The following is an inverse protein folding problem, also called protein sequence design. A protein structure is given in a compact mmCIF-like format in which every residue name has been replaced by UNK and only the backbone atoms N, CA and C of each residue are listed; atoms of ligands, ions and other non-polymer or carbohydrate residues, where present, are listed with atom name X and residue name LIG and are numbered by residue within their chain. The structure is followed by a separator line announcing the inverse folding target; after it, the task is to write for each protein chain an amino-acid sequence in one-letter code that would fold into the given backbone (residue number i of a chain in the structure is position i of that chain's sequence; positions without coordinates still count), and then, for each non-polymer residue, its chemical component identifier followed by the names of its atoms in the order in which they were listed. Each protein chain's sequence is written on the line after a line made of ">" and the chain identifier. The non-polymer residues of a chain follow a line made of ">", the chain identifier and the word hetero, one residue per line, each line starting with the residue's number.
data_IF_793785996024
#
_entry.id   IF_793785996024
#
_cell.length_a   1.000
_cell.length_b   1.000
_cell.length_c   1.000
_cell.angle_alpha   90.00
_cell.angle_beta   90.00
_cell.angle_gamma   90.00
#
_symmetry.space_group_name_H-M   'P 1'
#
loop_
_entity.id
_entity.type
_entity.pdbx_description
1 polymer ?
#
# COMPACT_ATOMS: atom_id res chain seq x y z
N UNK A 1 70.80 40.47 -41.11
CA UNK A 1 70.22 39.93 -39.91
C UNK A 1 68.80 39.76 -40.32
N UNK A 2 68.32 38.25 -40.35
CA UNK A 2 67.21 37.57 -40.51
C UNK A 2 66.65 36.31 -39.47
N UNK A 3 66.57 36.57 -38.72
CA UNK A 3 66.23 35.29 -37.48
C UNK A 3 64.83 34.62 -38.09
N UNK A 4 65.57 33.71 -38.30
CA UNK A 4 64.93 32.30 -38.18
C UNK A 4 64.10 31.63 -37.29
N UNK A 5 62.96 31.97 -36.70
CA UNK A 5 62.85 31.11 -35.69
C UNK A 5 61.93 29.84 -35.50
N UNK A 6 62.90 28.61 -35.44
CA UNK A 6 62.78 27.42 -35.11
C UNK A 6 61.76 26.91 -34.27
N UNK A 7 60.48 26.75 -33.94
CA UNK A 7 59.48 26.16 -33.00
C UNK A 7 60.18 24.91 -33.25
N UNK A 8 60.94 24.28 -32.14
CA UNK A 8 61.24 22.94 -31.54
C UNK A 8 60.05 22.90 -30.49
N UNK A 9 59.05 21.71 -31.09
CA UNK A 9 58.18 21.09 -30.26
C UNK A 9 59.00 20.21 -29.16
N UNK A 10 58.00 20.22 -28.20
CA UNK A 10 58.31 19.64 -26.63
C UNK A 10 58.36 18.15 -26.86
N UNK A 11 59.03 16.89 -26.41
CA UNK A 11 59.20 15.64 -27.23
C UNK A 11 58.28 15.30 -25.76
N UNK A 12 57.22 14.40 -26.12
CA UNK A 12 56.58 14.10 -24.97
C UNK A 12 56.19 12.60 -24.70
N UNK A 13 56.67 12.04 -23.41
CA UNK A 13 57.56 11.11 -22.98
C UNK A 13 56.52 9.78 -23.34
N UNK A 14 56.90 9.15 -24.04
CA UNK A 14 56.27 7.39 -24.74
C UNK A 14 55.73 6.73 -23.37
N UNK A 15 54.37 7.40 -23.07
CA UNK A 15 53.96 6.00 -22.14
C UNK A 15 51.74 6.68 -21.95
N UNK A 16 51.39 7.09 -23.04
CA UNK A 16 50.17 7.29 -23.30
C UNK A 16 49.31 7.04 -24.64
N UNK A 17 49.62 5.76 -25.17
CA UNK A 17 49.00 4.97 -26.00
C UNK A 17 48.65 3.14 -25.13
N UNK A 18 47.32 3.73 -24.31
CA UNK A 18 46.88 2.30 -23.96
C UNK A 18 45.23 2.38 -23.82
N UNK A 19 45.22 3.98 -23.22
CA UNK A 19 43.88 4.24 -22.75
C UNK A 19 43.16 5.38 -23.59
N UNK A 20 42.44 4.00 -24.71
CA UNK A 20 41.58 4.66 -25.72
C UNK A 20 41.03 3.60 -26.42
N UNK A 21 41.40 2.41 -26.55
CA UNK A 21 40.63 1.44 -27.07
C UNK A 21 40.09 0.21 -26.31
N UNK A 22 40.00 0.51 -25.09
CA UNK A 22 40.06 -0.42 -23.59
C UNK A 22 38.85 -0.16 -23.31
N UNK A 23 37.64 0.73 -23.35
CA UNK A 23 36.92 1.26 -23.05
C UNK A 23 35.41 1.21 -23.89
N UNK A 24 35.65 0.71 -25.26
CA UNK A 24 34.52 0.06 -25.72
C UNK A 24 34.26 -1.15 -25.87
N UNK A 25 34.70 -1.90 -25.26
CA UNK A 25 34.36 -3.41 -25.15
C UNK A 25 33.84 -3.66 -24.21
N UNK A 26 33.99 -2.92 -22.86
CA UNK A 26 33.21 -3.63 -21.23
C UNK A 26 31.63 -3.37 -21.45
N UNK A 27 31.27 -2.77 -22.21
CA UNK A 27 29.92 -2.09 -22.31
C UNK A 27 28.68 -2.64 -22.99
N UNK A 28 29.31 -3.94 -23.51
CA UNK A 28 28.54 -5.06 -24.95
C UNK A 28 28.47 -6.34 -23.71
N UNK A 29 29.19 -6.67 -22.67
CA UNK A 29 29.19 -7.99 -22.55
C UNK A 29 28.18 -8.09 -20.93
N UNK A 30 28.36 -6.54 -20.38
CA UNK A 30 27.19 -6.22 -18.54
C UNK A 30 26.45 -6.42 -19.07
N UNK A 31 25.87 -6.00 -20.62
CA UNK A 31 24.64 -6.13 -20.45
C UNK A 31 23.88 -7.29 -21.08
N UNK A 32 23.98 -8.39 -21.19
CA UNK A 32 23.81 -9.72 -22.04
C UNK A 32 23.31 -10.82 -20.45
N UNK A 33 24.51 -9.99 -19.36
CA UNK A 33 24.24 -11.13 -18.37
C UNK A 33 22.99 -10.58 -17.63
N UNK A 34 22.85 -9.62 -16.90
CA UNK A 34 21.67 -9.02 -16.50
C UNK A 34 20.66 -9.43 -17.58
N UNK A 35 20.39 -8.97 -18.90
CA UNK A 35 19.02 -9.55 -18.98
C UNK A 35 18.67 -11.06 -19.30
N UNK A 36 20.19 -12.19 -19.21
CA UNK A 36 19.53 -13.44 -18.97
C UNK A 36 19.44 -13.94 -17.42
N UNK A 37 20.18 -13.34 -16.26
CA UNK A 37 19.78 -13.53 -15.00
C UNK A 37 18.20 -13.10 -14.95
N UNK A 38 17.64 -12.27 -15.62
CA UNK A 38 16.21 -11.57 -15.44
C UNK A 38 15.02 -12.83 -15.55
N UNK A 39 15.53 -13.29 -16.91
CA UNK A 39 15.17 -14.33 -18.03
C UNK A 39 14.83 -15.55 -17.15
N UNK A 40 16.20 -16.21 -16.57
CA UNK A 40 15.87 -17.14 -15.59
C UNK A 40 15.46 -17.28 -14.27
N UNK A 41 15.19 -16.22 -13.69
CA UNK A 41 14.03 -15.56 -12.33
C UNK A 41 13.12 -15.37 -12.66
N UNK A 42 12.84 -15.48 -14.52
CA UNK A 42 10.90 -15.00 -14.53
C UNK A 42 10.32 -16.27 -15.46
N UNK A 43 11.54 -17.34 -15.80
CA UNK A 43 11.13 -19.04 -16.29
C UNK A 43 10.85 -19.93 -15.23
N UNK A 44 10.99 -19.47 -14.11
CA UNK A 44 10.40 -20.39 -12.75
C UNK A 44 9.08 -19.76 -11.97
N UNK A 45 9.09 -18.28 -12.23
CA UNK A 45 7.76 -17.92 -11.64
C UNK A 45 6.07 -18.71 -12.13
N UNK A 46 6.07 -19.13 -13.86
CA UNK A 46 4.83 -19.74 -14.17
C UNK A 46 5.10 -21.51 -14.66
N UNK A 47 4.74 -21.76 -13.08
CA UNK A 47 4.12 -22.94 -13.03
C UNK A 47 2.85 -23.32 -12.14
N UNK A 48 1.83 -22.62 -11.69
CA UNK A 48 1.30 -22.76 -10.90
C UNK A 48 0.04 -23.15 -11.65
N UNK A 49 -0.54 -24.35 -11.01
CA UNK A 49 -1.64 -25.12 -12.30
C UNK A 49 -2.70 -24.04 -11.73
N UNK A 50 -3.51 -23.72 -12.89
CA UNK A 50 -5.01 -22.69 -12.94
C UNK A 50 -5.71 -23.53 -12.47
N UNK A 51 -6.29 -23.03 -11.21
CA UNK A 51 -6.92 -23.48 -10.46
C UNK A 51 -8.96 -22.48 -10.42
N UNK A 52 -9.04 -23.28 -11.19
CA UNK A 52 -10.89 -23.16 -11.44
C UNK A 52 -11.42 -21.75 -11.74
N UNK A 53 -12.16 -21.27 -12.95
CA UNK A 53 -13.15 -20.13 -12.41
C UNK A 53 -13.91 -20.61 -11.10
N UNK A 54 -13.74 -20.05 -10.20
CA UNK A 54 -14.61 -19.05 -9.51
C UNK A 54 -14.94 -18.05 -9.78
N UNK A 55 -16.12 -17.87 -10.21
CA UNK A 55 -16.84 -16.85 -10.42
C UNK A 55 -16.88 -16.02 -9.12
N UNK A 56 -16.04 -15.09 -8.91
CA UNK A 56 -15.60 -14.43 -7.57
C UNK A 56 -16.88 -13.69 -7.35
N UNK A 57 -18.11 -13.56 -7.09
CA UNK A 57 -19.07 -12.46 -7.32
C UNK A 57 -18.23 -11.44 -6.32
N UNK A 58 -18.29 -10.00 -6.86
CA UNK A 58 -17.67 -9.59 -5.59
C UNK A 58 -18.04 -9.15 -4.64
N UNK A 59 -17.70 -9.07 -3.41
CA UNK A 59 -18.45 -9.31 -1.94
C UNK A 59 -18.66 -7.46 -1.62
N UNK A 60 -18.77 -6.95 -2.57
CA UNK A 60 -18.83 -5.60 -2.76
C UNK A 60 -20.11 -5.52 -3.75
N UNK A 61 -21.58 -5.07 -2.78
CA UNK A 61 -22.67 -4.51 -3.79
C UNK A 61 -22.13 -4.16 -4.97
N UNK A 62 -22.67 -3.66 -6.55
CA UNK A 62 -22.57 -2.92 -7.81
C UNK A 62 -22.94 -1.57 -7.41
N UNK A 63 -23.70 -1.05 -6.07
CA UNK A 63 -24.01 0.07 -5.70
C UNK A 63 -22.80 0.97 -4.88
N UNK A 64 -21.47 0.78 -5.02
CA UNK A 64 -20.60 1.73 -4.35
C UNK A 64 -20.21 3.28 -5.54
N UNK A 65 -19.77 3.93 -4.41
CA UNK A 65 -19.04 5.54 -5.31
C UNK A 65 -18.04 5.48 -5.80
N UNK A 66 -16.80 4.72 -5.66
CA UNK A 66 -16.02 4.61 -6.30
C UNK A 66 -14.84 3.22 -5.79
N UNK A 67 -13.73 3.51 -6.81
CA UNK A 67 -13.23 1.81 -6.98
C UNK A 67 -11.66 2.51 -7.27
N UNK A 68 -10.76 1.84 -6.03
CA UNK A 68 -9.32 2.03 -6.26
C UNK A 68 -8.39 1.15 -6.27
N UNK A 69 -8.12 0.70 -7.43
CA UNK A 69 -7.38 -1.10 -7.25
C UNK A 69 -5.95 -0.34 -7.44
N UNK A 70 -5.43 0.55 -7.09
CA UNK A 70 -3.72 0.80 -6.84
C UNK A 70 -3.45 1.94 -6.03
N UNK A 71 -4.32 1.84 -4.11
CA UNK A 71 -4.10 3.11 -3.48
C UNK A 71 -3.05 3.71 -3.18
N UNK A 72 -1.65 2.85 -3.29
CA UNK A 72 -0.27 3.36 -3.45
C UNK A 72 -0.23 4.50 -4.64
N UNK A 73 -0.03 4.34 -5.74
CA UNK A 73 -0.07 5.30 -6.79
C UNK A 73 -0.90 5.99 -7.11
N UNK A 74 -2.20 5.95 -6.70
CA UNK A 74 -3.84 6.90 -6.89
C UNK A 74 -4.01 7.54 -6.00
N UNK A 75 -2.39 7.76 -4.80
CA UNK A 75 -2.97 8.30 -3.41
C UNK A 75 -3.33 10.04 -3.97
N UNK A 76 -2.85 10.41 -4.57
CA UNK A 76 -2.97 12.37 -5.28
C UNK A 76 -4.71 12.11 -5.96
N UNK A 77 -4.93 11.02 -6.44
CA UNK A 77 -6.58 10.81 -7.11
C UNK A 77 -7.23 10.83 -6.14
N UNK A 78 -7.02 10.35 -4.88
CA UNK A 78 -7.70 9.69 -3.66
C UNK A 78 -7.94 10.97 -2.95
N UNK A 79 -6.76 11.67 -2.94
CA UNK A 79 -6.80 12.53 -2.19
C UNK A 79 -7.74 14.04 -2.49
N UNK A 80 -7.44 14.49 -4.38
CA UNK A 80 -8.45 15.09 -5.02
C UNK A 80 -9.64 14.97 -4.86
N UNK A 81 -10.18 13.48 -4.77
CA UNK A 81 -11.47 12.58 -4.84
C UNK A 81 -12.53 13.53 -3.44
N UNK A 82 -11.78 13.20 -2.61
CA UNK A 82 -12.12 12.64 -0.73
C UNK A 82 -12.17 13.86 -0.09
N UNK A 83 -10.86 15.12 -0.63
CA UNK A 83 -10.65 15.83 0.54
C UNK A 83 -11.79 17.02 0.80
N UNK A 84 -11.81 16.63 2.42
CA UNK A 84 -13.05 17.50 2.54
C UNK A 84 -14.52 16.67 2.90
N UNK A 85 -15.06 15.95 1.68
CA UNK A 85 -15.77 14.63 1.91
C UNK A 85 -16.14 13.83 3.44
N UNK A 86 -17.13 13.78 3.43
CA UNK A 86 -17.31 12.42 4.63
C UNK A 86 -18.00 11.36 4.03
N UNK A 87 -17.60 10.17 4.33
CA UNK A 87 -18.36 8.64 3.99
C UNK A 87 -17.92 7.27 4.91
N UNK A 88 -18.42 6.76 4.23
CA UNK A 88 -17.49 5.09 4.31
C UNK A 88 -16.95 5.19 3.48
N UNK A 89 -15.83 4.35 3.50
CA UNK A 89 -14.97 3.45 2.69
C UNK A 89 -14.71 2.01 3.34
N UNK A 90 -14.16 1.16 2.04
CA UNK A 90 -14.07 -0.05 2.74
C UNK A 90 -12.37 -0.60 2.08
N UNK A 91 -11.64 -1.24 3.20
CA UNK A 91 -10.56 -1.93 2.58
C UNK A 91 -10.65 -3.17 1.88
N UNK A 92 -10.56 -3.51 0.92
CA UNK A 92 -10.70 -4.87 0.61
C UNK A 92 -8.56 -6.05 0.32
N UNK A 93 -8.45 -6.65 0.67
CA UNK A 93 -7.03 -7.35 0.94
C UNK A 93 -7.15 -8.56 -0.48
N UNK A 94 -6.75 -8.12 -1.44
CA UNK A 94 -6.49 -8.86 -2.79
C UNK A 94 -6.13 -10.14 -2.82
N UNK A 95 -5.55 -10.66 -1.73
CA UNK A 95 -5.02 -11.70 -1.13
C UNK A 95 -5.79 -12.98 -0.54
N UNK A 96 -6.58 -12.12 0.20
CA UNK A 96 -7.78 -13.46 1.01
C UNK A 96 -9.13 -12.76 0.51
N UNK A 97 -9.09 -11.64 0.31
CA UNK A 97 -10.33 -11.22 0.02
C UNK A 97 -11.32 -10.76 1.28
N UNK A 98 -10.74 -10.53 2.42
CA UNK A 98 -11.25 -10.09 3.57
C UNK A 98 -11.66 -8.40 3.38
N UNK A 99 -12.52 -7.93 3.86
CA UNK A 99 -12.79 -6.79 3.83
C UNK A 99 -12.70 -6.21 5.22
N UNK A 100 -11.95 -4.53 5.38
CA UNK A 100 -12.34 -3.49 6.32
C UNK A 100 -13.67 -2.58 6.18
N UNK A 101 -14.34 -2.35 6.60
CA UNK A 101 -15.32 -0.66 6.77
C UNK A 101 -15.07 -0.12 7.78
N UNK A 102 -14.80 1.41 7.19
CA UNK A 102 -14.92 2.39 7.98
C UNK A 102 -15.49 3.58 7.68
N UNK A 103 -15.56 4.54 8.57
CA UNK A 103 -15.91 5.73 7.93
C UNK A 103 -14.89 7.07 7.93
N UNK A 104 -15.47 8.23 7.75
CA UNK A 104 -14.19 9.30 7.66
C UNK A 104 -15.09 10.81 8.16
N UNK A 105 -14.67 11.88 9.10
CA UNK A 105 -15.32 12.95 9.11
C UNK A 105 -14.21 14.11 9.18
N UNK A 106 -13.18 14.58 8.58
CA UNK A 106 -13.29 13.85 6.95
C UNK A 106 -12.64 12.70 6.14
N UNK A 107 -12.98 12.06 5.25
CA UNK A 107 -12.92 11.00 4.62
C UNK A 107 -11.44 10.77 3.98
N UNK A 108 -10.70 11.60 3.23
CA UNK A 108 -9.38 11.56 3.35
C UNK A 108 -8.35 11.50 4.19
N UNK A 109 -9.24 12.39 5.84
CA UNK A 109 -8.04 12.58 6.96
C UNK A 109 -7.94 11.18 7.14
N UNK A 110 -8.63 10.65 7.30
CA UNK A 110 -9.23 9.08 8.11
C UNK A 110 -8.22 7.92 7.15
N UNK A 111 -8.32 8.01 5.83
CA UNK A 111 -7.54 7.20 4.58
C UNK A 111 -6.27 7.45 4.87
N UNK A 112 -6.16 9.00 5.23
CA UNK A 112 -4.55 9.17 5.18
C UNK A 112 -3.43 8.46 6.05
N UNK A 113 -4.36 8.31 7.36
CA UNK A 113 -3.31 7.75 8.42
C UNK A 113 -2.89 6.87 7.87
N UNK A 114 -3.41 5.59 7.18
CA UNK A 114 -3.02 4.21 6.97
C UNK A 114 -1.91 4.37 6.22
N UNK A 115 -1.26 5.52 5.19
CA UNK A 115 -0.17 5.48 4.93
C UNK A 115 1.00 6.45 5.93
N UNK A 116 0.72 6.29 6.83
CA UNK A 116 1.65 6.49 7.70
C UNK A 116 2.23 5.92 8.58
N UNK A 117 3.58 5.72 8.25
CA UNK A 117 3.95 4.81 9.80
C UNK A 117 3.82 4.65 10.98
N UNK A 118 3.82 5.64 11.84
CA UNK A 118 3.59 6.12 13.15
C UNK A 118 1.78 5.46 13.41
N UNK A 119 1.03 5.97 12.52
CA UNK A 119 -0.48 5.30 12.24
C UNK A 119 0.01 3.69 12.65
N UNK A 120 0.61 2.86 11.70
CA UNK A 120 0.32 1.50 11.43
C UNK A 120 1.31 1.03 12.77
N UNK A 121 2.39 1.67 13.13
CA UNK A 121 3.10 1.19 14.37
C UNK A 121 2.05 1.49 15.83
N UNK A 122 1.41 2.94 15.81
CA UNK A 122 0.88 2.62 17.16
C UNK A 122 -0.32 2.18 16.81
N UNK A 123 -1.20 1.34 16.03
CA UNK A 123 -2.06 0.77 16.39
C UNK A 123 -2.50 -0.37 15.14
N UNK A 124 -1.65 -1.33 16.38
CA UNK A 124 -1.26 -2.75 15.88
C UNK A 124 -2.20 -3.64 16.36
N UNK A 125 -2.92 -3.10 17.16
CA UNK A 125 -4.13 -4.10 17.50
C UNK A 125 -5.18 -4.02 16.81
N UNK A 126 -5.30 -3.21 15.79
CA UNK A 126 -6.19 -3.03 14.88
C UNK A 126 -6.27 -4.28 13.78
N UNK A 127 -7.26 -5.09 13.52
CA UNK A 127 -7.19 -6.16 12.22
C UNK A 127 -6.62 -5.77 11.08
N UNK A 128 -7.12 -4.56 10.73
CA UNK A 128 -7.02 -3.78 9.10
C UNK A 128 -5.55 -3.31 9.40
N UNK A 129 -5.06 -3.10 10.16
CA UNK A 129 -3.28 -2.21 10.29
C UNK A 129 -2.39 -3.68 10.44
N UNK A 130 -2.81 -4.86 11.70
CA UNK A 130 -1.75 -5.95 11.43
C UNK A 130 -2.02 -6.65 9.89
N UNK A 131 -3.22 -6.48 9.42
CA UNK A 131 -3.43 -6.59 7.25
C UNK A 131 -2.46 -6.10 6.74
N UNK A 132 -2.26 -4.89 7.08
CA UNK A 132 -1.62 -4.04 5.81
C UNK A 132 -0.30 -3.91 6.36
N UNK A 133 0.12 -4.20 7.57
CA UNK A 133 2.36 -4.44 7.77
C UNK A 133 2.24 -6.44 7.38
N UNK A 134 1.49 -7.01 7.43
CA UNK A 134 1.33 -8.24 7.09
C UNK A 134 1.19 -8.44 5.22
N UNK A 135 0.67 -7.88 4.57
CA UNK A 135 0.30 -7.96 2.95
C UNK A 135 1.11 -6.53 2.52
N UNK A 136 1.26 -5.66 3.11
CA UNK A 136 1.38 -4.64 2.34
C UNK A 136 0.55 -4.01 1.70
N UNK A 137 0.10 -2.50 1.73
CA UNK A 137 -0.55 -1.71 0.60
C UNK A 137 -1.04 -1.82 -0.68
N UNK A 138 0.28 -2.25 -1.21
CA UNK A 138 0.10 -2.81 -2.30
C UNK A 138 -0.94 -4.42 -3.15
N UNK A 139 -1.13 -4.83 -1.87
CA UNK A 139 -2.07 -5.99 -2.01
C UNK A 139 -3.60 -5.56 -1.57
N UNK A 140 -3.65 -4.10 -1.37
CA UNK A 140 -5.19 -3.91 -1.06
C UNK A 140 -5.63 -3.07 -2.34
N UNK A 141 -7.00 -3.23 -2.19
CA UNK A 141 -8.02 -2.04 -3.13
C UNK A 141 -8.77 -0.94 -1.74
N UNK A 142 -9.34 -0.01 -2.39
CA UNK A 142 -9.53 1.04 -1.41
C UNK A 142 -11.02 1.32 -2.44
N UNK A 143 -12.20 1.24 -1.76
CA UNK A 143 -13.01 1.69 -2.51
C UNK A 143 -14.19 2.48 -1.27
N UNK A 144 -15.02 3.57 -1.90
CA UNK A 144 -15.90 4.15 -1.49
C UNK A 144 -16.88 3.67 -1.27
N UNK A 145 -17.87 3.52 -0.58
CA UNK A 145 -18.70 2.81 -0.48
C UNK A 145 -20.13 3.65 -0.33
N UNK A 146 -19.92 4.99 0.25
CA UNK A 146 -21.06 5.73 0.30
C UNK A 146 -20.66 7.35 0.79
N UNK A 147 -21.28 8.32 0.34
CA UNK A 147 -20.63 9.79 0.70
C UNK A 147 -21.95 9.88 1.68
N UNK A 148 -21.80 10.45 3.09
CA UNK A 148 -22.92 10.78 4.04
C UNK A 148 -22.67 12.25 4.63
N UNK A 149 -23.72 12.44 5.59
CA UNK A 149 -22.70 13.92 6.36
C UNK A 149 -22.91 13.64 8.03
N UNK A 150 -22.14 14.32 8.62
CA UNK A 150 -21.56 13.47 10.06
C UNK A 150 -23.26 13.49 10.99
N UNK A 151 -24.11 13.28 10.78
CA UNK A 151 -25.19 13.36 11.47
C UNK A 151 -25.15 11.82 11.38
N UNK A 152 -25.38 11.09 9.76
CA UNK A 152 -25.63 9.80 9.74
C UNK A 152 -24.54 9.42 9.61
N UNK A 153 -23.48 9.33 9.87
CA UNK A 153 -22.43 8.96 9.13
C UNK A 153 -22.33 7.22 10.05
N UNK A 154 -22.39 7.49 11.66
CA UNK A 154 -22.09 6.26 12.09
C UNK A 154 -23.31 5.14 11.45
N UNK A 155 -24.79 5.54 11.46
CA UNK A 155 -25.38 4.84 10.97
C UNK A 155 -25.50 4.42 9.55
N UNK A 156 -25.11 5.32 9.06
CA UNK A 156 -24.17 4.58 6.83
C UNK A 156 -23.16 3.66 7.40
N UNK A 157 -22.24 3.97 8.62
CA UNK A 157 -21.45 2.78 8.69
C UNK A 157 -21.92 1.22 8.96
N UNK A 158 -22.55 1.56 9.67
CA UNK A 158 -23.06 0.46 10.44
C UNK A 158 -24.17 -0.75 9.40
N UNK A 159 -25.11 0.70 8.46
CA UNK A 159 -25.52 -0.10 7.39
C UNK A 159 -24.46 -0.93 6.71
N UNK A 160 -23.08 -0.35 6.26
CA UNK A 160 -22.51 -1.16 5.28
C UNK A 160 -22.03 -2.15 6.34
N UNK A 161 -21.37 -2.27 7.57
CA UNK A 161 -20.98 -3.70 8.55
C UNK A 161 -21.69 -4.46 8.42
N UNK A 162 -23.00 -4.52 8.27
CA UNK A 162 -24.37 -5.13 8.42
C UNK A 162 -24.40 -6.01 7.12
N UNK A 163 -24.50 -5.37 6.14
CA UNK A 163 -24.58 -5.82 4.75
C UNK A 163 -23.37 -6.49 4.01
N UNK A 164 -21.76 -5.82 4.32
CA UNK A 164 -20.63 -6.90 3.80
C UNK A 164 -20.36 -7.68 5.18
N UNK A 165 -20.68 -7.88 6.51
CA UNK A 165 -19.94 -8.54 7.34
C UNK A 165 -18.29 -8.97 7.59
N UNK A 166 -17.62 -7.73 7.48
CA UNK A 166 -16.19 -7.53 7.20
C UNK A 166 -15.06 -8.27 8.06
N UNK A 167 -14.19 -8.82 7.93
CA UNK A 167 -13.61 -10.39 8.57
C UNK A 167 -12.27 -8.52 9.44
N UNK A 168 -12.22 -7.78 9.40
CA UNK A 168 -10.77 -7.01 9.54
C UNK A 168 -11.72 -5.90 10.65
N UNK A 169 -13.26 -6.00 10.68
CA UNK A 169 -14.07 -4.94 11.82
C UNK A 169 -13.72 -6.01 12.97
N UNK A 170 -13.21 -5.91 14.19
CA UNK A 170 -13.57 -6.75 15.30
C UNK A 170 -15.00 -6.24 16.21
N UNK A 171 -15.33 -5.22 16.08
CA UNK A 171 -16.97 -4.74 16.75
C UNK A 171 -17.89 -4.95 15.46
N UNK A 172 -18.82 -5.16 15.46
CA UNK A 172 -20.19 -5.76 14.81
C UNK A 172 -20.96 -4.50 14.81
N UNK A 173 -20.15 -3.43 15.92
CA UNK A 173 -20.96 -2.37 15.98
C UNK A 173 -20.00 -0.84 16.01
N UNK A 174 -20.63 -0.03 14.48
CA UNK A 174 -19.66 1.13 14.36
C UNK A 174 -19.88 2.37 14.98
N UNK A 175 -18.95 2.77 15.05
CA UNK A 175 -17.97 3.66 16.10
C UNK A 175 -17.11 3.12 17.13
N UNK A 176 -16.82 4.33 17.59
CA UNK A 176 -15.91 4.33 18.57
C UNK A 176 -16.69 3.27 19.78
N UNK A 177 -15.88 2.32 20.92
CA UNK A 177 -16.20 1.73 21.71
C UNK A 177 -15.99 2.79 23.03
N UNK A 178 -15.46 4.57 22.27
CA UNK A 178 -15.30 5.62 23.26
C UNK A 178 -16.27 5.64 24.30
N UNK A 179 -16.60 4.95 25.58
CA UNK A 179 -17.89 5.09 26.39
C UNK A 179 -18.48 3.79 26.40
N UNK A 180 -17.97 2.53 25.97
CA UNK A 180 -18.52 1.60 26.35
C UNK A 180 -18.26 1.18 28.20
N UNK A 181 -19.15 0.84 28.59
CA UNK A 181 -19.11 0.83 30.01
C UNK A 181 -18.51 -0.43 30.58
N UNK A 182 -17.67 -1.60 30.82
CA UNK A 182 -17.56 -2.68 31.11
C UNK A 182 -18.84 -3.07 32.16
N UNK A 183 -19.25 -4.28 32.00
CA UNK A 183 -20.14 -5.08 32.78
C UNK A 183 -19.51 -5.35 34.60
N UNK A 184 -19.81 -5.53 35.58
CA UNK A 184 -19.43 -5.52 36.49
C UNK A 184 -18.93 -6.33 36.92
N UNK A 185 -18.88 -8.23 36.25
CA UNK A 185 -18.45 -9.30 35.81
C UNK A 185 -17.29 -8.92 35.05
N UNK A 186 -16.84 -8.32 34.14
CA UNK A 186 -15.91 -8.04 33.52
C UNK A 186 -14.75 -7.07 34.34
N UNK A 187 -15.03 -5.94 34.96
CA UNK A 187 -14.15 -5.45 35.88
C UNK A 187 -13.83 -6.61 36.84
N UNK A 188 -14.71 -7.45 37.61
CA UNK A 188 -14.13 -8.12 38.44
C UNK A 188 -13.08 -9.56 38.35
N UNK A 189 -13.27 -9.60 36.78
CA UNK A 189 -12.57 -10.89 36.44
C UNK A 189 -11.09 -9.94 35.95
N UNK A 190 -10.84 -8.70 35.83
CA UNK A 190 -9.81 -7.94 35.17
C UNK A 190 -8.82 -7.76 36.81
N UNK A 191 -9.67 -7.15 37.58
CA UNK A 191 -9.43 -7.00 39.20
C UNK A 191 -8.78 -8.46 39.39
N UNK A 192 -9.38 -9.26 39.29
CA UNK A 192 -8.50 -10.88 39.86
C UNK A 192 -7.30 -11.03 39.30
N UNK A 193 -7.19 -10.86 38.07
CA UNK A 193 -6.35 -11.28 36.88
C UNK A 193 -4.73 -10.33 37.41
N UNK A 194 -5.12 -9.10 37.67
CA UNK A 194 -4.12 -7.75 38.04
C UNK A 194 -3.53 -8.01 39.60
N UNK A 195 -4.55 -8.93 40.28
CA UNK A 195 -3.83 -8.96 42.02
C UNK A 195 -3.39 -10.67 41.84
N UNK A 196 -3.30 -11.01 40.98
CA UNK A 196 -2.32 -12.17 40.88
C UNK A 196 -1.32 -12.46 40.57
#
# INVERSE_FOLDING_TARGET
>A
MSKVLTIILPRVPSHFIIWSVRHSLIKREISSFYVLKTSFLYRNLSRRPLSTNVNKESRLPNNIEKSYYDPVNQRELIRIDNNGKIGVYAWENKINNKLYVGSGDPLYVRISDYYQPWYLESRNNLYIVRSLNKYSMNNFNLHILEYSNSENLIMCEQKWIDIINPEYNLNPIAGSSKGYKHSPESIEKNEYIINR
#
